data_IF_407609847609
#
_entry.id   IF_407609847609
#
_cell.length_a   1.000
_cell.length_b   1.000
_cell.length_c   1.000
_cell.angle_alpha   90.00
_cell.angle_beta   90.00
_cell.angle_gamma   90.00
#
_symmetry.space_group_name_H-M   'P 1'
#
loop_
_entity.id
_entity.type
_entity.pdbx_description
1 polymer ?
#
# COMPACT_ATOMS: atom_id res chain seq x y z
N UNK A 1 38.37 5.02 9.03
CA UNK A 1 37.52 3.92 9.51
C UNK A 1 37.33 3.96 10.77
N UNK A 2 35.86 4.15 11.26
CA UNK A 2 35.12 4.66 12.56
C UNK A 2 34.88 3.47 12.97
N UNK A 3 34.71 3.26 14.63
CA UNK A 3 34.62 1.95 15.49
C UNK A 3 33.23 1.53 14.83
N UNK A 4 32.32 3.03 15.05
CA UNK A 4 30.74 2.52 14.78
C UNK A 4 30.52 1.68 13.51
N UNK A 5 31.64 1.16 12.43
CA UNK A 5 31.67 0.26 11.62
C UNK A 5 31.25 -1.07 11.94
N UNK A 6 31.43 -1.44 13.26
CA UNK A 6 32.19 -2.85 13.68
C UNK A 6 30.98 -3.23 14.63
N UNK A 7 29.39 -2.92 14.43
CA UNK A 7 28.52 -3.19 14.79
C UNK A 7 27.20 -3.83 14.44
N UNK A 8 27.26 -5.04 13.65
CA UNK A 8 26.07 -5.25 12.69
C UNK A 8 24.61 -4.94 13.52
N UNK A 9 23.61 -4.31 13.20
CA UNK A 9 22.51 -3.93 14.22
C UNK A 9 21.85 -5.24 13.84
N UNK A 10 21.28 -5.16 14.42
CA UNK A 10 20.47 -7.05 14.84
C UNK A 10 19.65 -6.63 13.64
N UNK A 11 18.47 -7.40 12.65
CA UNK A 11 17.38 -7.33 12.32
C UNK A 11 16.48 -7.93 13.39
N UNK A 12 15.53 -7.14 13.30
CA UNK A 12 14.16 -7.67 14.37
C UNK A 12 14.56 -6.95 15.66
N UNK A 13 13.12 -6.64 16.30
CA UNK A 13 13.25 -5.83 17.58
C UNK A 13 12.05 -6.70 18.20
N UNK A 14 12.29 -6.50 20.17
CA UNK A 14 10.76 -6.75 20.33
C UNK A 14 9.88 -6.14 19.72
N UNK A 15 8.69 -7.51 19.36
CA UNK A 15 7.75 -7.12 19.09
C UNK A 15 7.05 -6.93 17.66
N UNK A 16 8.34 -7.39 17.00
CA UNK A 16 8.06 -7.21 15.41
C UNK A 16 7.55 -8.68 14.82
N UNK A 17 7.63 -9.80 15.77
CA UNK A 17 6.77 -11.04 15.28
C UNK A 17 5.40 -10.82 14.93
N UNK A 18 5.01 -10.35 16.53
CA UNK A 18 3.16 -10.11 17.16
C UNK A 18 2.63 -9.37 15.78
N UNK A 19 3.63 -8.30 15.74
CA UNK A 19 3.25 -6.61 14.50
C UNK A 19 2.50 -7.52 13.34
N UNK A 20 3.61 -8.15 13.04
CA UNK A 20 3.80 -9.35 11.66
C UNK A 20 2.43 -9.86 11.53
N UNK A 21 2.17 -10.85 12.84
CA UNK A 21 1.18 -11.28 13.34
C UNK A 21 -0.06 -10.96 13.08
N UNK A 22 -0.26 -9.86 13.74
CA UNK A 22 -1.65 -8.63 13.54
C UNK A 22 -1.64 -8.05 12.33
N UNK A 23 -0.70 -7.67 11.42
CA UNK A 23 -0.90 -7.16 10.38
C UNK A 23 -1.38 -8.26 9.51
N UNK A 24 -1.12 -9.21 8.91
CA UNK A 24 -1.27 -10.62 8.26
C UNK A 24 -2.47 -11.10 8.68
N UNK A 25 -3.02 -11.59 9.87
CA UNK A 25 -4.02 -12.26 10.18
C UNK A 25 -5.21 -10.86 10.02
N UNK A 26 -5.21 -9.71 10.23
CA UNK A 26 -6.14 -8.41 10.25
C UNK A 26 -6.55 -8.27 8.82
N UNK A 27 -5.07 -8.60 7.78
CA UNK A 27 -5.75 -8.20 6.13
C UNK A 27 -6.03 -9.28 5.92
N UNK A 28 -5.99 -10.89 6.35
CA UNK A 28 -6.39 -11.89 5.80
C UNK A 28 -7.96 -11.98 6.28
N UNK A 29 -8.52 -11.90 7.19
CA UNK A 29 -9.65 -11.15 7.63
C UNK A 29 -10.51 -10.42 6.86
N UNK A 30 -9.88 -8.98 6.60
CA UNK A 30 -10.41 -8.44 5.64
C UNK A 30 -11.02 -8.51 3.84
N UNK A 31 -9.58 -9.52 3.69
CA UNK A 31 -9.49 -10.13 2.36
C UNK A 31 -11.07 -11.22 2.10
N UNK A 32 -10.95 -12.00 3.28
CA UNK A 32 -11.28 -13.17 3.04
C UNK A 32 -12.52 -13.14 3.52
N UNK A 33 -12.69 -12.69 4.77
CA UNK A 33 -14.55 -12.05 4.65
C UNK A 33 -15.23 -11.02 3.68
N UNK A 34 -14.36 -10.08 2.92
CA UNK A 34 -15.26 -9.16 2.00
C UNK A 34 -15.64 -9.99 0.92
N UNK A 35 -14.42 -11.16 0.49
CA UNK A 35 -14.52 -12.11 -0.78
C UNK A 35 -15.60 -13.17 -0.38
N UNK A 36 -15.79 -13.75 0.84
CA UNK A 36 -17.48 -14.48 0.76
C UNK A 36 -18.25 -13.89 1.32
N UNK A 37 -18.30 -12.35 1.05
CA UNK A 37 -19.68 -11.53 1.31
C UNK A 37 -20.11 -11.14 -0.32
N UNK A 38 -19.23 -10.62 -0.85
CA UNK A 38 -19.57 -10.58 -2.60
C UNK A 38 -19.95 -11.64 -3.19
N UNK A 39 -19.24 -13.18 -3.20
CA UNK A 39 -19.03 -14.20 -3.67
C UNK A 39 -20.03 -15.02 -3.95
N UNK A 40 -21.05 -14.61 -2.15
CA UNK A 40 -21.59 -15.77 -1.80
C UNK A 40 -23.13 -14.76 -2.00
N UNK A 41 -23.16 -13.73 -2.33
CA UNK A 41 -24.15 -12.94 -2.49
C UNK A 41 -24.43 -12.26 -3.86
N UNK A 42 -24.22 -13.20 -5.01
CA UNK A 42 -25.07 -13.42 -6.41
C UNK A 42 -24.09 -12.13 -7.07
N UNK A 43 -23.07 -11.94 -7.41
CA UNK A 43 -21.70 -11.23 -7.75
C UNK A 43 -21.94 -10.44 -9.14
N UNK A 44 -22.59 -11.77 -10.14
CA UNK A 44 -23.40 -11.11 -11.23
C UNK A 44 -24.10 -10.33 -11.46
N UNK A 45 -25.93 -9.92 -10.28
CA UNK A 45 -26.34 -9.33 -10.21
C UNK A 45 -25.85 -7.79 -9.72
N UNK A 46 -24.54 -7.78 -8.54
CA UNK A 46 -24.16 -6.74 -8.44
C UNK A 46 -23.74 -5.78 -9.17
N UNK A 47 -23.00 -6.31 -10.51
CA UNK A 47 -22.51 -6.28 -11.82
C UNK A 47 -21.07 -5.47 -11.25
N UNK A 48 -20.48 -4.24 -11.56
CA UNK A 48 -19.74 -2.96 -11.73
C UNK A 48 -19.33 -3.31 -10.25
N UNK A 49 -20.04 -3.38 -9.12
CA UNK A 49 -19.74 -3.48 -8.00
C UNK A 49 -19.18 -3.99 -7.34
N UNK A 50 -19.56 -5.16 -7.85
CA UNK A 50 -18.42 -6.62 -7.46
C UNK A 50 -17.22 -6.72 -6.94
N UNK A 51 -16.55 -6.10 -8.30
CA UNK A 51 -15.12 -5.28 -8.79
C UNK A 51 -13.98 -4.71 -7.31
N UNK A 52 -15.34 -3.70 -6.67
CA UNK A 52 -14.46 -2.30 -6.16
C UNK A 52 -14.36 -3.31 -4.60
N UNK A 53 -14.83 -3.84 -3.98
CA UNK A 53 -14.62 -4.20 -2.40
C UNK A 53 -13.34 -5.50 -3.07
N UNK A 54 -13.77 -6.49 -3.83
CA UNK A 54 -12.71 -7.47 -3.73
C UNK A 54 -11.38 -7.19 -4.47
N UNK A 55 -11.34 -6.20 -5.18
CA UNK A 55 -10.01 -5.67 -6.09
C UNK A 55 -9.36 -4.14 -5.08
N UNK A 56 -10.63 -3.60 -4.16
CA UNK A 56 -9.62 -2.51 -3.12
C UNK A 56 -8.77 -3.64 -2.11
N UNK A 57 -9.87 -4.69 -1.58
CA UNK A 57 -9.16 -5.16 -0.27
C UNK A 57 -8.06 -6.43 -0.63
N UNK A 58 -7.85 -6.47 -2.23
CA UNK A 58 -6.53 -7.52 -2.61
C UNK A 58 -5.27 -6.28 -2.88
N UNK A 59 -6.04 -5.08 -3.09
CA UNK A 59 -5.12 -4.10 -3.09
C UNK A 59 -4.13 -4.18 -1.85
N UNK A 60 -5.26 -3.45 -0.90
CA UNK A 60 -4.34 -3.51 0.79
C UNK A 60 -4.01 -4.47 1.27
N UNK A 61 -3.85 -5.96 0.80
CA UNK A 61 -3.62 -7.00 1.03
C UNK A 61 -1.61 -7.27 0.37
N UNK A 62 -1.88 -6.39 -1.24
CA UNK A 62 -0.29 -5.90 -1.17
C UNK A 62 0.40 -4.90 -0.94
N UNK A 63 -0.02 -4.19 -0.75
CA UNK A 63 0.51 -2.68 0.10
C UNK A 63 0.93 -3.61 1.61
N UNK A 64 -0.05 -3.95 2.46
CA UNK A 64 0.56 -4.59 3.36
C UNK A 64 1.79 -5.58 3.06
N UNK A 65 1.93 -6.43 2.25
CA UNK A 65 2.53 -7.47 1.85
C UNK A 65 4.08 -6.04 1.84
N UNK A 66 3.71 -5.36 0.78
CA UNK A 66 4.94 -4.32 0.20
C UNK A 66 5.16 -3.85 1.67
N UNK A 67 4.56 -3.11 2.39
CA UNK A 67 5.02 -2.73 3.35
C UNK A 67 5.98 -3.59 4.48
N UNK A 68 5.41 -4.36 4.77
CA UNK A 68 6.08 -5.28 5.74
C UNK A 68 7.49 -6.22 5.01
N UNK A 69 7.62 -6.27 4.09
CA UNK A 69 9.07 -6.41 3.37
C UNK A 69 10.24 -5.43 3.62
N UNK A 70 9.91 -4.16 4.06
CA UNK A 70 10.98 -3.29 4.38
C UNK A 70 11.18 -3.05 6.22
N UNK A 71 10.66 -4.08 6.92
CA UNK A 71 10.62 -4.46 8.19
C UNK A 71 10.93 -6.02 8.65
N UNK A 72 12.06 -5.84 9.51
CA UNK A 72 13.03 -4.95 10.05
C UNK A 72 14.05 -5.33 9.61
N UNK A 73 14.55 -5.00 8.27
CA UNK A 73 16.15 -4.66 7.69
C UNK A 73 16.75 -3.57 8.17
N UNK A 74 17.73 -3.84 8.46
CA UNK A 74 18.92 -3.27 8.85
C UNK A 74 20.50 -3.19 8.21
N UNK A 75 20.72 -4.28 7.48
CA UNK A 75 21.91 -4.38 6.74
C UNK A 75 21.62 -3.52 5.08
N UNK A 76 22.29 -3.27 4.37
CA UNK A 76 22.17 -2.96 2.96
C UNK A 76 21.40 -3.86 1.99
N UNK A 77 21.98 -5.17 2.43
CA UNK A 77 21.47 -6.09 1.35
C UNK A 77 20.01 -6.21 1.39
N UNK A 78 19.56 -6.39 2.77
CA UNK A 78 17.96 -6.55 3.30
C UNK A 78 17.41 -5.67 2.70
N UNK A 79 17.69 -4.17 2.78
CA UNK A 79 17.28 -3.03 2.61
C UNK A 79 16.77 -2.89 1.10
N UNK A 80 17.75 -3.26 0.29
CA UNK A 80 17.38 -3.44 -1.27
C UNK A 80 16.66 -4.30 -1.53
N UNK A 81 16.14 -5.67 -1.38
CA UNK A 81 15.91 -6.51 -1.00
C UNK A 81 14.34 -6.40 -0.76
N UNK A 82 14.21 -5.99 0.21
CA UNK A 82 13.12 -4.84 0.55
C UNK A 82 12.23 -3.98 0.15
N UNK A 83 13.17 -3.35 -0.42
CA UNK A 83 12.77 -2.46 -1.44
C UNK A 83 12.22 -2.73 -2.98
N UNK A 84 12.81 -3.34 -3.18
CA UNK A 84 12.10 -4.62 -4.38
C UNK A 84 11.00 -4.59 -4.69
N UNK A 85 10.80 -5.72 -3.21
CA UNK A 85 9.69 -6.05 -3.01
C UNK A 85 8.57 -5.49 -3.22
N UNK A 86 8.62 -4.47 -2.34
CA UNK A 86 7.61 -3.29 -1.80
C UNK A 86 7.58 -2.73 -2.95
N UNK A 87 8.46 -2.10 -4.04
CA UNK A 87 8.14 -1.50 -5.31
C UNK A 87 7.46 -2.52 -6.48
N UNK A 88 7.31 -3.65 -6.22
CA UNK A 88 7.24 -4.83 -7.47
C UNK A 88 5.65 -4.94 -7.09
N UNK A 89 4.94 -5.38 -5.44
CA UNK A 89 3.84 -5.29 -4.93
C UNK A 89 3.04 -4.50 -5.31
N UNK A 90 3.52 -2.99 -5.00
CA UNK A 90 2.56 -1.64 -4.80
C UNK A 90 2.52 -1.65 -6.58
N UNK A 91 3.44 -1.68 -7.49
CA UNK A 91 3.40 -0.83 -9.57
C UNK A 91 3.03 -2.04 -9.92
N UNK A 92 3.57 -3.61 -9.81
CA UNK A 92 2.81 -3.70 -11.08
C UNK A 92 1.24 -4.64 -10.78
N UNK A 93 1.29 -4.71 -9.33
CA UNK A 93 -0.15 -5.20 -8.89
C UNK A 93 -1.09 -4.19 -8.40
N UNK A 94 -0.99 -3.81 -6.87
CA UNK A 94 -1.63 -3.02 -5.96
C UNK A 94 -2.06 -1.80 -6.67
N UNK A 95 -1.31 -0.73 -6.94
CA UNK A 95 -1.75 0.41 -7.74
C UNK A 95 -2.84 0.36 -8.78
N UNK A 96 -2.08 -0.47 -9.65
CA UNK A 96 -3.37 -1.09 -10.69
C UNK A 96 -4.63 -1.35 -9.93
N UNK A 97 -4.72 -2.24 -8.78
CA UNK A 97 -5.72 -3.07 -8.77
C UNK A 97 -6.73 -1.74 -7.75
N UNK A 98 -6.28 -0.75 -6.97
CA UNK A 98 -6.67 0.04 -6.09
C UNK A 98 -7.62 1.00 -7.07
N UNK A 99 -6.40 1.70 -8.45
CA UNK A 99 -7.25 2.01 -9.23
C UNK A 99 -8.25 1.94 -10.53
N UNK A 100 -8.06 0.13 -10.72
CA UNK A 100 -9.15 -0.48 -11.01
C UNK A 100 -10.66 -0.43 -10.09
N UNK A 101 -10.32 -1.55 -9.03
CA UNK A 101 -11.07 -1.03 -8.18
C UNK A 101 -12.26 0.39 -7.86
N UNK A 102 -11.60 1.63 -7.84
CA UNK A 102 -11.96 2.73 -7.76
C UNK A 102 -12.78 3.04 -9.10
N UNK A 103 -12.18 2.71 -10.21
CA UNK A 103 -12.60 3.14 -11.79
C UNK A 103 -14.38 2.22 -11.29
N UNK A 104 -13.90 0.92 -11.12
CA UNK A 104 -15.49 0.14 -11.45
C UNK A 104 -16.51 0.43 -10.26
N UNK A 105 -16.14 1.25 -9.31
CA UNK A 105 -17.23 1.74 -8.48
C UNK A 105 -17.62 3.08 -8.90
N UNK A 106 -16.93 4.08 -9.38
CA UNK A 106 -17.26 5.41 -10.63
C UNK A 106 -18.18 5.28 -11.50
N UNK A 107 -17.67 4.01 -12.43
CA UNK A 107 -18.57 3.76 -13.62
C UNK A 107 -19.56 2.76 -13.11
N UNK A 108 -19.18 2.50 -11.92
CA UNK A 108 -21.13 1.63 -11.42
C UNK A 108 -22.24 3.01 -11.58
N UNK A 109 -21.71 3.75 -10.32
CA UNK A 109 -22.56 5.10 -9.93
C UNK A 109 -22.82 5.45 -11.06
N UNK A 110 -21.61 5.73 -12.50
CA UNK A 110 -22.18 6.41 -13.13
C UNK A 110 -23.61 5.86 -14.18
N UNK A 111 -23.48 4.83 -14.84
CA UNK A 111 -24.48 3.85 -15.51
C UNK A 111 -26.20 4.11 -14.51
N UNK A 112 -25.75 4.17 -13.19
CA UNK A 112 -27.29 3.88 -12.27
C UNK A 112 -27.39 6.09 -12.06
N UNK A 113 -26.99 6.58 -12.81
CA UNK A 113 -27.02 7.92 -12.28
C UNK A 113 -26.86 8.13 -10.77
N UNK A 114 -25.98 7.47 -9.83
CA UNK A 114 -25.94 7.97 -8.62
C UNK A 114 -24.73 8.60 -8.07
N UNK A 115 -24.68 9.60 -7.38
CA UNK A 115 -23.50 10.73 -6.65
C UNK A 115 -22.68 9.92 -6.18
N UNK A 116 -20.87 11.06 -6.10
CA UNK A 116 -20.20 10.18 -5.73
C UNK A 116 -20.07 11.35 -4.36
N UNK A 117 -19.01 10.67 -3.43
CA UNK A 117 -18.71 11.19 -1.56
C UNK A 117 -19.99 11.96 -1.41
N UNK A 118 -21.39 11.37 -1.42
CA UNK A 118 -22.40 11.36 -0.80
C UNK A 118 -22.26 10.73 1.12
N UNK A 119 -21.38 9.69 0.74
CA UNK A 119 -21.28 8.49 2.49
C UNK A 119 -19.75 9.09 3.09
N UNK A 120 -19.79 8.79 4.18
CA UNK A 120 -18.56 8.89 4.61
C UNK A 120 -17.29 7.94 4.50
N UNK A 121 -17.77 6.64 3.84
CA UNK A 121 -17.28 5.81 2.93
C UNK A 121 -16.49 6.11 2.32
N UNK A 122 -17.52 6.83 1.21
CA UNK A 122 -16.85 7.86 0.01
C UNK A 122 -16.40 8.87 -0.03
N UNK A 123 -16.16 9.44 0.78
CA UNK A 123 -15.57 10.42 1.26
C UNK A 123 -14.16 10.40 1.22
N UNK A 124 -14.08 9.67 2.35
CA UNK A 124 -12.53 8.69 3.19
C UNK A 124 -12.06 7.97 1.89
N UNK A 125 -12.84 7.13 0.73
CA UNK A 125 -12.07 6.40 0.61
C UNK A 125 -11.62 7.76 -0.57
N UNK A 126 -11.66 7.96 -0.99
CA UNK A 126 -11.13 9.23 -2.52
C UNK A 126 -10.26 10.33 -1.88
N UNK A 127 -10.29 10.64 -0.25
CA UNK A 127 -8.64 11.35 0.22
C UNK A 127 -8.24 10.77 0.66
N UNK A 128 -8.25 9.03 1.14
CA UNK A 128 -7.25 8.07 0.65
C UNK A 128 -6.42 8.00 -0.20
N UNK A 129 -7.25 7.44 -1.17
CA UNK A 129 -6.68 7.80 -2.59
C UNK A 129 -6.12 8.78 -3.43
N UNK A 130 -6.48 9.96 -2.95
CA UNK A 130 -5.63 10.73 -3.53
C UNK A 130 -4.23 10.88 -2.23
N UNK A 131 -4.55 10.35 -1.12
CA UNK A 131 -3.08 10.90 -0.21
C UNK A 131 -1.93 9.31 -0.42
N UNK A 132 -2.64 8.07 -1.40
CA UNK A 132 -2.12 7.53 -1.70
C UNK A 132 -1.22 7.43 -2.94
N UNK A 133 -2.03 8.13 -3.67
CA UNK A 133 -1.31 8.95 -4.73
C UNK A 133 -0.22 9.74 -4.49
N UNK A 134 -0.42 11.04 -3.41
CA UNK A 134 1.13 11.40 -3.08
C UNK A 134 2.06 11.33 -2.07
N UNK A 135 1.79 9.80 -1.87
CA UNK A 135 2.39 8.40 -1.35
C UNK A 135 3.49 7.74 -2.20
N UNK A 136 2.90 7.22 -3.10
CA UNK A 136 3.79 6.87 -4.20
C UNK A 136 4.72 7.81 -5.27
N UNK A 137 3.89 9.64 -5.39
CA UNK A 137 4.97 9.97 -5.61
C UNK A 137 6.15 11.08 -4.71
N UNK A 138 5.70 10.81 -3.16
CA UNK A 138 6.95 10.94 -2.77
C UNK A 138 8.15 9.83 -2.26
N UNK A 139 7.16 8.66 -2.26
CA UNK A 139 7.99 7.54 -2.35
C UNK A 139 8.88 7.13 -3.81
N UNK A 140 8.57 7.35 -4.83
CA UNK A 140 9.31 7.35 -6.00
C UNK A 140 9.97 8.17 -6.04
N UNK A 141 9.87 9.71 -6.22
CA UNK A 141 10.35 10.96 -6.17
C UNK A 141 12.06 10.83 -5.06
N UNK A 142 11.99 10.21 -3.99
CA UNK A 142 12.81 10.31 -3.14
C UNK A 142 14.02 8.83 -3.20
N UNK A 143 13.63 8.07 -3.98
CA UNK A 143 14.49 6.91 -3.72
C UNK A 143 15.23 6.41 -5.29
N UNK A 144 14.04 6.87 -6.63
CA UNK A 144 14.41 7.15 -8.32
C UNK A 144 15.70 8.07 -8.56
N UNK A 145 16.24 7.58 -9.50
CA UNK A 145 17.48 8.33 -9.96
C UNK A 145 17.97 8.83 -9.18
N UNK A 146 18.55 8.12 -7.93
CA UNK A 146 19.08 8.77 -6.71
C UNK A 146 18.87 9.85 -5.76
N UNK A 147 17.17 9.91 -6.23
CA UNK A 147 16.08 11.33 -5.12
C UNK A 147 16.30 12.65 -6.74
N UNK A 148 16.60 12.95 -7.80
CA UNK A 148 16.62 13.48 -8.27
C UNK A 148 15.66 14.68 -7.97
N UNK A 149 14.28 14.15 -7.99
CA UNK A 149 13.30 14.97 -8.08
C UNK A 149 13.03 16.12 -6.59
N UNK A 150 14.05 15.27 -5.75
CA UNK A 150 14.40 16.41 -4.50
C UNK A 150 15.79 16.45 -3.99
N UNK A 151 16.32 16.92 -5.18
CA UNK A 151 17.61 17.28 -5.20
C UNK A 151 19.02 16.49 -4.97
N UNK A 152 18.77 15.26 -4.55
CA UNK A 152 19.52 14.17 -4.09
C UNK A 152 19.90 13.56 -3.25
N UNK A 153 20.72 12.88 -3.00
CA UNK A 153 21.43 12.43 -1.65
C UNK A 153 20.47 12.99 -0.11
N UNK A 154 21.60 13.48 0.45
CA UNK A 154 20.91 14.15 1.99
C UNK A 154 19.63 14.91 1.52
N UNK A 155 18.82 15.82 0.61
CA UNK A 155 17.26 16.71 0.43
C UNK A 155 16.74 15.56 0.56
N UNK A 156 16.60 14.45 -0.56
CA UNK A 156 15.83 13.27 -0.57
C UNK A 156 15.81 12.44 0.47
N UNK A 157 16.58 12.16 1.12
CA UNK A 157 16.24 11.47 2.37
C UNK A 157 15.72 12.30 3.73
N UNK A 158 15.53 13.60 3.17
CA UNK A 158 14.68 14.45 4.31
C UNK A 158 13.24 14.66 3.69
N UNK A 159 13.08 13.78 2.44
CA UNK A 159 12.16 13.98 2.09
C UNK A 159 10.85 13.23 2.48
N UNK A 160 11.90 11.64 1.96
CA UNK A 160 11.32 10.69 2.61
C UNK A 160 10.81 9.68 4.06
N UNK A 161 11.28 10.70 5.34
CA UNK A 161 11.00 10.66 6.31
C UNK A 161 9.46 10.89 6.41
N UNK A 162 8.49 11.56 5.43
CA UNK A 162 7.31 12.11 5.25
C UNK A 162 6.49 10.64 4.73
N UNK A 163 7.23 10.32 3.53
CA UNK A 163 6.71 8.75 3.30
C UNK A 163 6.69 7.91 4.34
N UNK A 164 7.93 7.70 5.07
CA UNK A 164 7.70 6.73 6.34
C UNK A 164 6.63 6.58 7.20
N UNK A 165 6.34 7.79 7.69
CA UNK A 165 5.54 8.16 8.87
C UNK A 165 4.38 8.28 8.31
N UNK A 166 3.69 7.85 7.16
CA UNK A 166 1.89 8.13 6.47
C UNK A 166 1.20 7.10 6.66
#
# INVERSE_FOLDING_TARGET
MGEEEQLLKPEGRPGDVLANYTAVCSIAVLVIVTWITILSNDPTNVGWFAFHPTLQTLSLALFTYGILTLQPTSQPRTKAAGLARHQIAIFLVGLPLILLGTTAIAYHKWINNKESMTTWHGTFGYLALTWLLVQVGLGGGSVWFNGAAFGGGAKAKAVWKYHRRA
#
